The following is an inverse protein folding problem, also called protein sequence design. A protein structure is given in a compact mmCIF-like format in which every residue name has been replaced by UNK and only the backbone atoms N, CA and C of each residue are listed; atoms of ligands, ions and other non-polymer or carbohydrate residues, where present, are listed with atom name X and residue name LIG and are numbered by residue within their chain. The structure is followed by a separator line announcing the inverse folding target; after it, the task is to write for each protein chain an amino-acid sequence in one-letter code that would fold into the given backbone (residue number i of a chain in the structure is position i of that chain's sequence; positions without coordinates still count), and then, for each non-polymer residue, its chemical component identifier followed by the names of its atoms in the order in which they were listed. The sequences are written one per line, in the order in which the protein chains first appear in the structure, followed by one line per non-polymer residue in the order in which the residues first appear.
data_IF_162154601413
#
_entry.id   IF_162154601413
#
_cell.length_a   1.000
_cell.length_b   1.000
_cell.length_c   1.000
_cell.angle_alpha   90.00
_cell.angle_beta   90.00
_cell.angle_gamma   90.00
#
_symmetry.space_group_name_H-M   'P 1'
#
loop_
_entity.id
_entity.type
_entity.pdbx_description
1 polymer ?
#
# COMPACT_ATOMS: atom_id res chain seq x y z
N UNK A 1 -11.01 -7.18 -1.00
CA UNK A 1 -12.44 -7.62 -1.72
C UNK A 1 -13.31 -8.19 -0.48
N UNK A 2 -14.82 -8.06 -0.99
CA UNK A 2 -15.59 -8.54 -0.30
C UNK A 2 -15.82 -10.02 -0.33
N UNK A 3 -15.43 -10.73 -1.26
CA UNK A 3 -15.01 -12.42 -1.28
C UNK A 3 -14.32 -13.07 -0.39
N UNK A 4 -12.85 -12.00 -0.03
CA UNK A 4 -11.67 -12.38 0.84
C UNK A 4 -12.45 -12.09 1.92
N UNK A 5 -12.99 -11.27 2.74
CA UNK A 5 -13.36 -10.73 3.99
C UNK A 5 -14.48 -11.80 4.22
N UNK A 6 -15.17 -12.56 3.75
CA UNK A 6 -16.12 -13.94 3.78
C UNK A 6 -15.89 -15.04 3.92
N UNK A 7 -14.43 -14.90 3.30
CA UNK A 7 -13.51 -16.60 3.02
C UNK A 7 -12.59 -16.35 4.55
N UNK A 8 -12.51 -15.18 4.88
CA UNK A 8 -11.37 -15.12 5.99
C UNK A 8 -12.19 -14.93 7.31
N UNK A 9 -13.58 -14.76 7.08
CA UNK A 9 -14.20 -14.75 8.51
C UNK A 9 -14.05 -15.75 9.74
N UNK A 10 -13.64 -16.96 9.37
CA UNK A 10 -13.87 -17.64 10.45
C UNK A 10 -12.21 -18.52 10.53
N UNK A 11 -11.11 -17.43 9.90
CA UNK A 11 -9.45 -17.86 10.41
C UNK A 11 -8.97 -16.95 10.88
N UNK A 12 -9.25 -15.71 10.71
CA UNK A 12 -8.65 -14.72 11.73
C UNK A 12 -9.65 -14.17 12.76
N UNK A 13 -8.82 -13.69 13.90
CA UNK A 13 -9.51 -13.65 15.46
C UNK A 13 -9.93 -12.16 15.47
N UNK A 14 -8.92 -11.08 14.47
CA UNK A 14 -9.42 -9.89 14.25
C UNK A 14 -9.10 -9.08 13.23
N UNK A 15 -9.56 -8.27 12.57
CA UNK A 15 -9.60 -7.29 11.64
C UNK A 15 -9.54 -5.80 11.51
N UNK A 16 -8.82 -5.12 11.20
CA UNK A 16 -8.40 -3.73 11.94
C UNK A 16 -8.22 -3.13 10.56
N UNK A 17 -8.90 -1.70 10.24
CA UNK A 17 -8.70 -0.84 9.01
C UNK A 17 -9.55 0.77 9.40
N UNK A 18 -9.42 1.26 8.67
CA UNK A 18 -9.87 2.55 8.69
C UNK A 18 -11.69 2.39 9.16
N UNK A 19 -11.81 3.75 9.65
CA UNK A 19 -13.43 3.47 10.70
C UNK A 19 -14.52 3.19 9.04
N UNK A 20 -14.13 3.85 7.94
CA UNK A 20 -14.73 3.44 6.72
C UNK A 20 -14.96 2.37 6.27
N UNK A 21 -13.68 1.42 6.47
CA UNK A 21 -13.59 0.27 5.92
C UNK A 21 -14.23 -0.86 6.66
N UNK A 22 -13.47 -0.54 8.04
CA UNK A 22 -14.48 -1.43 9.43
C UNK A 22 -15.80 -1.10 9.11
N UNK A 23 -16.89 -0.47 9.05
CA UNK A 23 -18.27 -0.15 8.86
C UNK A 23 -19.22 -1.00 7.67
N UNK A 24 -18.09 -0.89 6.80
CA UNK A 24 -18.46 -1.72 5.57
C UNK A 24 -18.30 -3.71 5.43
N UNK A 25 -17.27 -3.92 6.27
CA UNK A 25 -16.87 -5.12 6.54
C UNK A 25 -17.93 -5.44 7.44
N UNK A 26 -18.36 -4.64 8.44
CA UNK A 26 -19.67 -5.10 9.34
C UNK A 26 -20.83 -5.55 8.30
N UNK A 27 -21.36 -4.41 7.90
CA UNK A 27 -22.55 -3.85 6.74
C UNK A 27 -22.66 -4.93 5.69
N UNK A 28 -21.44 -5.49 5.19
CA UNK A 28 -21.41 -6.14 3.57
C UNK A 28 -21.05 -7.65 4.24
N UNK A 29 -19.72 -7.51 4.78
CA UNK A 29 -19.50 -9.27 5.05
C UNK A 29 -20.00 -9.97 6.67
N UNK A 30 -20.60 -8.82 7.42
CA UNK A 30 -20.73 -9.53 8.45
C UNK A 30 -19.79 -9.44 9.83
N UNK A 31 -18.55 -8.92 9.45
CA UNK A 31 -17.28 -8.86 10.12
C UNK A 31 -17.32 -7.96 11.09
N UNK A 32 -17.27 -7.82 12.61
CA UNK A 32 -16.70 -6.73 13.06
C UNK A 32 -15.10 -6.34 13.45
N UNK A 33 -14.88 -5.08 12.14
CA UNK A 33 -13.92 -4.70 11.86
C UNK A 33 -13.63 -3.64 13.55
N UNK A 34 -12.11 -3.71 14.04
CA UNK A 34 -11.81 -2.28 14.81
C UNK A 34 -11.05 -1.33 13.64
N UNK A 35 -11.94 -0.29 13.62
CA UNK A 35 -11.58 1.00 12.96
C UNK A 35 -10.36 1.96 13.76
N UNK A 36 -9.58 2.03 12.97
CA UNK A 36 -8.78 3.26 13.36
C UNK A 36 -8.57 4.54 12.28
N UNK A 37 -8.27 5.81 13.29
CA UNK A 37 -7.43 6.91 12.41
C UNK A 37 -5.94 6.57 12.30
N UNK A 38 -5.87 7.59 10.99
CA UNK A 38 -4.46 7.87 10.87
C UNK A 38 -3.53 8.33 11.89
N UNK A 39 -2.27 7.80 12.30
CA UNK A 39 -1.44 7.67 13.45
C UNK A 39 -1.81 7.09 14.27
N UNK A 40 -3.17 6.52 14.30
CA UNK A 40 -2.98 5.20 15.27
C UNK A 40 -2.15 3.82 15.21
N UNK A 41 -1.82 3.25 16.45
CA UNK A 41 -1.17 1.93 16.58
C UNK A 41 -1.85 0.94 16.87
N UNK A 42 -1.26 -0.17 16.28
CA UNK A 42 -2.12 -1.81 16.53
C UNK A 42 -1.03 -2.64 17.09
N UNK A 43 -1.55 -2.72 18.60
CA UNK A 43 -0.25 -3.14 19.10
C UNK A 43 -0.52 -5.44 18.79
N UNK A 44 0.18 -5.87 18.33
CA UNK A 44 -0.48 -7.49 18.46
C UNK A 44 0.85 -8.64 18.95
N UNK A 45 0.90 -8.94 19.73
CA UNK A 45 2.38 -9.44 20.67
C UNK A 45 3.09 -8.28 20.75
N UNK A 46 4.38 -8.73 19.97
CA UNK A 46 5.74 -8.18 19.68
C UNK A 46 5.92 -7.16 18.29
N UNK A 47 4.48 -6.99 17.47
CA UNK A 47 4.78 -6.38 16.84
C UNK A 47 3.67 -5.17 16.69
N UNK A 48 4.63 -3.93 16.01
CA UNK A 48 3.35 -2.64 16.22
C UNK A 48 3.34 -2.16 14.73
N UNK A 49 1.88 -2.02 14.11
CA UNK A 49 1.25 -1.28 13.38
C UNK A 49 1.02 -0.20 13.25
N UNK A 50 1.64 1.04 12.79
CA UNK A 50 0.81 2.51 12.75
C UNK A 50 0.09 2.23 11.41
N UNK A 51 -1.01 3.26 11.00
CA UNK A 51 -1.61 3.49 10.02
C UNK A 51 -0.81 5.12 9.60
N UNK A 52 -0.03 4.53 8.66
CA UNK A 52 0.03 6.05 7.40
C UNK A 52 -1.08 6.55 6.70
N UNK A 53 -0.29 7.91 6.36
CA UNK A 53 -1.07 8.68 5.42
C UNK A 53 -1.08 8.30 3.87
N UNK A 54 -2.28 8.27 2.89
CA UNK A 54 -2.42 7.35 2.13
C UNK A 54 -3.40 8.90 0.99
N UNK A 55 -3.23 8.76 -0.17
CA UNK A 55 -3.88 9.75 -0.84
C UNK A 55 -4.48 8.89 -2.56
N UNK A 56 -5.45 8.51 -2.44
CA UNK A 56 -6.52 7.68 -3.06
C UNK A 56 -7.92 8.24 -3.78
N UNK A 57 -8.11 9.15 -3.20
CA UNK A 57 -9.79 10.01 -3.39
C UNK A 57 -9.42 10.26 -4.72
N UNK A 58 -8.83 9.95 -5.93
CA UNK A 58 -9.32 10.17 -7.24
C UNK A 58 -10.77 9.95 -7.82
N UNK A 59 -11.82 9.38 -6.69
CA UNK A 59 -13.35 9.04 -6.72
C UNK A 59 -13.92 10.11 -6.86
N UNK A 60 -13.46 11.40 -6.08
CA UNK A 60 -13.91 12.82 -5.76
C UNK A 60 -13.63 13.65 -7.05
N UNK A 61 -12.84 13.01 -7.89
CA UNK A 61 -12.89 14.14 -9.72
C UNK A 61 -13.49 12.90 -10.79
N UNK A 62 -14.02 11.95 -10.64
CA UNK A 62 -14.60 11.05 -11.48
C UNK A 62 -16.27 11.24 -11.30
N UNK A 63 -16.95 12.02 -11.88
CA UNK A 63 -18.73 11.74 -12.31
C UNK A 63 -19.28 10.79 -11.75
N UNK A 64 -18.80 9.30 -12.19
CA UNK A 64 -19.06 8.16 -11.90
C UNK A 64 -19.10 7.94 -10.59
N UNK A 65 -18.32 8.35 -10.13
CA UNK A 65 -17.63 8.04 -8.45
C UNK A 65 -17.81 8.96 -7.28
N UNK A 66 -18.04 9.96 -7.77
CA UNK A 66 -17.94 10.83 -6.87
C UNK A 66 -19.79 11.18 -6.20
N UNK A 67 -20.55 9.78 -6.04
CA UNK A 67 -21.62 10.22 -4.90
C UNK A 67 -21.78 10.17 -4.16
N UNK A 68 -20.35 10.61 -3.33
CA UNK A 68 -19.45 10.65 -2.31
C UNK A 68 -18.62 11.29 -2.10
N UNK A 69 -18.36 12.34 -0.61
CA UNK A 69 -17.27 12.73 -0.87
C UNK A 69 -16.29 11.41 -0.21
N UNK A 70 -15.10 11.28 -0.53
CA UNK A 70 -14.47 10.20 -0.23
C UNK A 70 -13.04 10.94 0.74
N UNK A 71 -12.79 10.86 2.00
CA UNK A 71 -11.88 11.41 2.63
C UNK A 71 -10.68 10.98 2.60
N UNK A 72 -9.54 12.27 3.02
CA UNK A 72 -8.41 11.36 3.15
C UNK A 72 -8.03 10.49 3.83
N UNK A 73 -8.85 10.75 5.54
CA UNK A 73 -8.29 9.35 6.59
C UNK A 73 -9.58 7.72 6.43
N UNK A 74 -9.97 7.80 4.73
CA UNK A 74 -10.29 6.31 4.46
C UNK A 74 -9.56 5.95 3.53
N UNK A 75 -8.15 6.36 3.39
CA UNK A 75 -7.50 5.66 2.90
C UNK A 75 -5.54 5.56 4.05
N UNK A 76 -5.35 4.58 4.06
CA UNK A 76 -4.15 4.50 4.56
C UNK A 76 -2.66 3.27 4.31
N UNK A 77 -1.64 3.55 4.40
CA UNK A 77 -0.70 2.63 4.36
C UNK A 77 -0.43 1.87 5.87
N UNK A 78 0.48 0.99 5.92
CA UNK A 78 0.93 0.30 6.91
C UNK A 78 2.15 0.38 7.40
N UNK A 79 2.76 0.80 8.21
CA UNK A 79 3.74 0.87 8.79
C UNK A 79 4.13 -0.20 9.72
N UNK A 80 4.86 -1.33 9.38
CA UNK A 80 5.05 -2.46 10.52
C UNK A 80 6.51 -2.78 11.11
N UNK A 81 6.74 -2.39 12.88
CA UNK A 81 8.03 -2.82 13.22
C UNK A 81 7.45 -4.31 13.66
N UNK A 82 8.20 -4.75 13.70
CA UNK A 82 8.87 -6.04 14.32
C UNK A 82 9.69 -5.78 14.98
N UNK A 83 10.78 -7.35 16.11
CA UNK A 83 11.63 -6.76 17.44
C UNK A 83 12.61 -6.55 16.43
N UNK A 84 12.92 -7.13 15.33
CA UNK A 84 14.27 -6.76 14.33
C UNK A 84 14.09 -6.38 13.05
N UNK A 85 12.72 -5.73 12.44
CA UNK A 85 12.43 -5.03 11.32
C UNK A 85 11.55 -4.43 11.12
N UNK A 86 11.75 -3.10 10.73
CA UNK A 86 10.88 -2.03 10.03
C UNK A 86 10.51 -2.12 8.56
N UNK A 87 9.29 -2.92 8.13
CA UNK A 87 8.43 -2.54 7.10
C UNK A 87 7.54 -1.43 6.61
N UNK A 88 7.23 -0.95 5.61
CA UNK A 88 6.52 -0.57 5.21
C UNK A 88 5.10 -0.67 3.92
N UNK A 89 4.50 -0.95 4.23
CA UNK A 89 3.77 -1.51 3.22
C UNK A 89 2.36 0.04 2.44
N UNK A 90 3.14 0.55 1.62
CA UNK A 90 2.79 1.52 0.31
C UNK A 90 1.90 0.85 -0.53
N UNK A 91 0.16 1.55 0.23
CA UNK A 91 -0.58 0.89 -1.18
C UNK A 91 -0.64 1.82 -2.25
N UNK A 92 -1.91 1.76 -2.88
CA UNK A 92 -2.38 2.27 -3.49
C UNK A 92 -2.62 4.01 -3.49
N UNK A 93 -1.31 4.67 -3.47
CA UNK A 93 -1.16 6.33 -2.83
C UNK A 93 -0.55 6.82 -4.01
N UNK A 94 -0.74 8.26 -4.51
CA UNK A 94 -0.46 9.22 -4.73
C UNK A 94 1.08 9.27 -3.58
N UNK A 95 2.31 10.00 -4.16
CA UNK A 95 3.16 10.60 -3.21
C UNK A 95 2.56 11.90 -2.33
N UNK A 96 2.38 11.67 -1.12
CA UNK A 96 2.93 12.93 0.00
C UNK A 96 4.10 13.33 0.58
N UNK A 97 4.24 14.25 0.48
CA UNK A 97 5.29 14.41 0.87
C UNK A 97 5.61 14.24 2.58
N UNK A 98 4.97 13.46 3.77
CA UNK A 98 5.18 12.92 4.42
C UNK A 98 5.95 11.50 4.65
N UNK A 99 5.58 11.02 3.42
CA UNK A 99 5.87 9.69 3.02
C UNK A 99 8.08 10.20 2.56
N UNK A 100 8.44 10.98 2.41
CA UNK A 100 9.63 11.18 1.93
C UNK A 100 10.55 11.59 3.52
N UNK A 101 9.57 11.66 4.63
CA UNK A 101 10.55 11.92 5.93
C UNK A 101 9.79 10.76 6.85
N UNK A 102 9.37 9.80 6.60
CA UNK A 102 9.29 8.25 7.86
C UNK A 102 10.71 8.39 7.86
N UNK A 103 10.55 7.31 9.20
CA UNK A 103 11.86 6.65 9.79
C UNK A 103 12.19 5.49 8.37
N UNK A 104 13.27 5.28 8.36
CA UNK A 104 13.46 4.72 7.09
C UNK A 104 13.66 3.35 7.31
N UNK A 105 12.26 2.67 6.59
CA UNK A 105 12.38 1.34 6.62
C UNK A 105 13.25 0.21 6.09
N UNK A 106 13.70 -1.17 6.90
CA UNK A 106 14.32 -2.32 5.93
C UNK A 106 13.76 -2.62 4.60
N UNK A 107 12.23 -3.14 4.59
CA UNK A 107 11.53 -3.44 3.41
C UNK A 107 10.82 -1.98 2.96
N UNK A 108 10.17 -1.86 1.96
CA UNK A 108 9.26 -1.42 1.50
C UNK A 108 8.45 -2.00 0.34
N UNK A 109 7.05 -2.26 0.49
CA UNK A 109 6.32 -2.85 -1.18
C UNK A 109 5.82 -1.27 -1.21
N UNK A 110 6.22 -0.96 -2.28
CA UNK A 110 5.49 0.13 -2.60
C UNK A 110 4.75 -0.20 -4.39
N UNK A 111 3.71 0.73 -4.60
CA UNK A 111 3.30 0.86 -6.04
C UNK A 111 4.49 0.94 -6.67
N UNK A 112 3.87 0.17 -8.11
CA UNK A 112 4.84 0.56 -9.68
C UNK A 112 3.99 0.62 -10.35
N UNK A 113 2.54 1.51 -11.06
CA UNK A 113 1.89 2.19 -11.73
C UNK A 113 2.21 3.19 -12.08
N UNK A 114 2.50 3.08 -13.20
CA UNK A 114 2.38 4.59 -14.50
C UNK A 114 0.67 5.35 -14.64
N UNK A 115 0.61 5.79 -13.31
CA UNK A 115 -0.94 6.21 -13.09
C UNK A 115 -0.73 7.42 -12.26
N UNK A 116 -1.67 8.94 -12.89
CA UNK A 116 -1.54 9.59 -12.42
C UNK A 116 -2.80 9.58 -11.05
N UNK A 117 -3.25 8.93 -10.61
CA UNK A 117 -4.40 7.93 -9.57
C UNK A 117 -3.31 7.33 -8.56
N UNK A 118 -1.96 6.94 -9.07
CA UNK A 118 -0.95 6.33 -8.16
C UNK A 118 -0.29 7.19 -7.75
N UNK A 119 0.77 6.53 -7.37
CA UNK A 119 2.63 7.07 -7.58
C UNK A 119 2.65 7.63 -8.51
N UNK A 120 2.55 7.12 -9.95
CA UNK A 120 3.38 7.60 -10.81
C UNK A 120 4.78 7.17 -10.87
N UNK A 121 5.54 6.86 -12.35
CA UNK A 121 7.03 6.57 -12.26
C UNK A 121 7.73 7.49 -11.93
N UNK A 122 7.64 8.98 -11.84
CA UNK A 122 8.48 9.75 -11.29
C UNK A 122 8.52 9.94 -9.98
N UNK A 123 7.20 9.64 -9.21
CA UNK A 123 7.68 9.80 -7.61
C UNK A 123 7.75 8.33 -7.33
N UNK A 124 7.28 7.33 -8.10
CA UNK A 124 7.98 5.94 -7.39
C UNK A 124 9.72 5.93 -7.07
N UNK A 125 10.54 6.57 -8.70
CA UNK A 125 11.93 6.90 -8.09
C UNK A 125 11.84 8.11 -6.93
N UNK A 126 11.36 8.64 -6.82
CA UNK A 126 11.65 9.86 -5.76
C UNK A 126 11.93 8.85 -4.45
N UNK A 127 10.64 8.66 -3.99
CA UNK A 127 10.41 7.87 -2.81
C UNK A 127 11.60 6.98 -2.57
N UNK A 128 11.66 5.98 -3.68
CA UNK A 128 12.49 5.03 -3.86
C UNK A 128 14.18 5.74 -3.75
N UNK A 129 14.65 6.72 -3.96
CA UNK A 129 15.55 7.00 -4.04
C UNK A 129 15.95 7.78 -2.64
N UNK A 130 14.52 8.29 -2.00
CA UNK A 130 14.62 8.77 -0.49
C UNK A 130 15.07 7.91 0.59
N UNK A 131 15.23 6.52 0.47
CA UNK A 131 15.65 5.36 1.27
C UNK A 131 16.62 4.53 0.27
N UNK A 132 17.73 5.42 0.11
CA UNK A 132 18.09 4.29 -0.80
C UNK A 132 18.94 3.33 0.43
N UNK A 133 18.96 2.64 1.34
CA UNK A 133 19.19 1.18 1.92
C UNK A 133 17.83 0.70 1.87
N UNK A 134 16.69 1.09 1.60
CA UNK A 134 15.49 0.08 1.93
C UNK A 134 15.68 -0.81 0.66
N UNK A 135 15.20 -2.39 1.28
CA UNK A 135 14.84 -3.23 -0.28
C UNK A 135 13.80 -2.51 -0.80
N UNK A 136 13.45 -2.54 -1.48
CA UNK A 136 12.22 -2.42 -2.69
C UNK A 136 11.73 -3.57 -3.29
N UNK A 137 10.51 -3.68 -2.63
CA UNK A 137 9.58 -4.93 -3.17
C UNK A 137 8.59 -4.17 -4.10
N UNK A 138 8.75 -4.24 -5.03
CA UNK A 138 7.01 -3.96 -6.30
C UNK A 138 6.71 -4.24 -6.26
N UNK A 139 5.20 -3.46 -5.99
CA UNK A 139 3.86 -4.46 -5.65
C UNK A 139 3.02 -3.75 -7.38
N UNK A 140 1.52 -3.99 -7.49
CA UNK A 140 0.52 -2.80 -8.02
C UNK A 140 1.38 -3.09 -10.30
N UNK A 141 2.46 -3.74 -10.04
CA UNK A 141 2.88 -3.81 -11.49
C UNK A 141 2.09 -4.61 -12.48
N UNK A 142 1.78 -4.90 -13.53
CA UNK A 142 1.20 -6.06 -14.58
C UNK A 142 0.34 -5.92 -14.07
N UNK A 143 -0.58 -5.45 -13.03
CA UNK A 143 -2.36 -6.28 -12.19
C UNK A 143 -3.08 -6.68 -13.65
N UNK A 144 -3.39 -5.92 -15.03
CA UNK A 144 -4.17 -5.91 -15.75
C UNK A 144 -3.52 -6.18 -16.97
N UNK A 145 -4.07 -7.22 -18.12
CA UNK A 145 -3.34 -7.77 -19.13
C UNK A 145 -4.16 -7.20 -20.08
N UNK A 146 -4.02 -5.95 -19.88
CA UNK A 146 -4.46 -5.12 -21.37
C UNK A 146 -3.37 -4.15 -21.49
N UNK A 147 -2.77 -4.50 -22.53
CA UNK A 147 -1.44 -3.42 -23.37
C UNK A 147 -1.97 -2.42 -23.89
N UNK A 148 -3.06 -1.55 -24.10
CA UNK A 148 -3.77 -0.22 -24.59
C UNK A 148 -3.80 0.22 -23.16
N UNK A 149 -3.90 -0.34 -21.66
CA UNK A 149 -4.17 0.09 -20.28
C UNK A 149 -2.32 0.56 -20.03
N UNK A 150 -1.86 0.99 -20.60
CA UNK A 150 -0.39 1.11 -19.75
C UNK A 150 -0.16 1.74 -18.67
N UNK A 151 -1.10 2.34 -18.69
CA UNK A 151 -1.18 3.97 -17.39
C UNK A 151 -0.77 2.65 -16.16
N UNK A 152 -1.87 1.55 -16.12
CA UNK A 152 -1.79 0.52 -15.40
C UNK A 152 -1.10 -0.38 -14.99
N UNK A 153 0.14 -0.58 -15.60
CA UNK A 153 1.28 -1.51 -16.15
C UNK A 153 2.75 -1.06 -15.77
N UNK A 154 3.42 -0.29 -15.03
CA UNK A 154 4.65 -0.09 -14.80
C UNK A 154 5.54 -1.86 -15.42
N UNK A 155 6.86 -1.36 -16.22
CA UNK A 155 7.33 -1.97 -16.24
C UNK A 155 8.48 -2.20 -15.30
N UNK A 156 8.49 -3.21 -14.80
CA UNK A 156 8.99 -3.04 -13.30
C UNK A 156 10.81 -3.38 -13.48
N UNK A 157 11.59 -3.17 -14.73
CA UNK A 157 12.56 -3.32 -15.33
C UNK A 157 13.45 -1.57 -15.17
N UNK A 158 12.65 -0.72 -15.56
CA UNK A 158 12.20 0.16 -15.70
C UNK A 158 13.27 1.22 -14.11
N UNK A 159 12.47 0.68 -13.45
CA UNK A 159 13.18 1.06 -11.88
C UNK A 159 14.62 1.06 -11.96
N UNK A 160 15.34 0.17 -12.47
CA UNK A 160 16.82 -0.48 -12.12
C UNK A 160 17.54 0.81 -12.63
N UNK A 161 17.22 1.36 -13.52
CA UNK A 161 17.77 2.51 -14.57
C UNK A 161 18.10 3.42 -13.88
N UNK A 162 16.85 4.10 -12.70
CA UNK A 162 16.36 5.24 -12.11
C UNK A 162 16.30 5.36 -10.47
N UNK A 163 16.83 4.45 -9.80
CA UNK A 163 17.00 4.54 -8.81
C UNK A 163 18.96 3.74 -8.47
N UNK A 164 19.23 4.37 -6.85
CA UNK A 164 20.06 4.34 -6.78
C UNK A 164 20.22 3.27 -5.35
N UNK A 165 21.60 2.06 -6.19
CA UNK A 165 21.72 0.64 -5.45
C UNK A 165 20.95 -0.41 -5.49
N UNK A 166 20.23 -0.28 -7.76
CA UNK A 166 19.62 -1.19 -7.91
C UNK A 166 19.23 -2.83 -7.60
N UNK A 167 20.52 -2.88 -7.19
CA UNK A 167 20.54 -4.66 -6.01
C UNK A 167 19.42 -4.85 -5.23
N UNK A 168 19.02 -3.65 -4.73
CA UNK A 168 18.58 -3.65 -2.72
C UNK A 168 16.66 -4.05 -3.77
N UNK A 169 16.07 -3.76 -5.44
CA UNK A 169 15.47 -4.18 -5.85
C UNK A 169 14.90 -5.49 -6.13
N UNK A 170 13.99 -5.76 -5.63
CA UNK A 170 12.84 -6.58 -5.74
C UNK A 170 11.57 -6.78 -6.51
N UNK A 171 11.65 -7.90 -7.54
CA UNK A 171 10.89 -7.65 -8.29
C UNK A 171 9.80 -9.27 -8.27
N UNK A 172 8.76 -9.75 -8.33
CA UNK A 172 8.44 -11.30 -7.55
C UNK A 172 7.14 -11.52 -8.48
N UNK A 173 7.08 -12.51 -9.42
CA UNK A 173 5.90 -13.14 -9.49
C UNK A 173 4.63 -13.00 -8.73
N UNK A 174 3.77 -13.28 -9.09
CA UNK A 174 2.68 -13.61 -8.45
C UNK A 174 2.39 -14.62 -7.67
N UNK A 175 2.37 -14.84 -6.06
CA UNK A 175 2.67 -16.39 -5.65
C UNK A 175 3.80 -16.61 -5.43
N UNK A 176 5.09 -15.74 -5.62
CA UNK A 176 6.46 -16.00 -5.47
C UNK A 176 6.53 -15.88 -4.11
N UNK A 177 7.86 -16.65 -3.34
CA UNK A 177 8.07 -16.35 -2.04
C UNK A 177 9.12 -15.47 -1.71
N UNK A 178 8.84 -14.18 -0.74
CA UNK A 178 10.23 -13.99 -0.61
C UNK A 178 10.43 -13.77 1.21
N UNK A 179 11.78 -14.15 1.20
CA UNK A 179 11.94 -13.83 2.90
C UNK A 179 12.55 -12.87 3.23
N UNK A 180 12.15 -11.93 4.22
CA UNK A 180 12.80 -10.70 4.71
C UNK A 180 13.34 -10.85 5.78
N UNK A 181 15.40 -11.14 5.79
CA UNK A 181 16.23 -11.34 6.26
C UNK A 181 16.41 -10.17 7.15
#
# INVERSE_FOLDING_TARGET
SRPTCRDLKDVCKEYHSSYYVASLMKEECGLDGIGHDIGDHIQINDIDVELTPADHAWQNQVAKYNYRIWEDREYCDFYVKTPTKKIWYVGDSKLLDCQLHMDPPDVMFFDFADNPVHIGLENAYKLANTYPNTKLVLIHWGSIDAPEASAFNGNPQDILDNVVNPERVVILAPGEEYVVD
#
